data_IF_475561796727
#
_entry.id   IF_475561796727
#
_cell.length_a   1.000
_cell.length_b   1.000
_cell.length_c   1.000
_cell.angle_alpha   90.00
_cell.angle_beta   90.00
_cell.angle_gamma   90.00
#
_symmetry.space_group_name_H-M   'P 1'
#
loop_
_entity.id
_entity.type
_entity.pdbx_description
1 polymer ?
#
# COMPACT_ATOMS: atom_id res chain seq x y z
N UNK A 1 -3.03 -6.40 -7.70
CA UNK A 1 -3.64 -6.22 -6.58
C UNK A 1 -4.28 -6.43 -5.79
N UNK A 2 -5.18 -6.74 -6.27
CA UNK A 2 -7.09 -6.93 -5.52
C UNK A 2 -6.92 -8.63 -4.51
N UNK A 3 -6.35 -9.56 -5.49
CA UNK A 3 -6.25 -10.72 -5.33
C UNK A 3 -5.15 -10.88 -4.06
N UNK A 4 -4.23 -10.47 -3.86
CA UNK A 4 -3.22 -10.19 -2.70
C UNK A 4 -3.59 -10.11 -1.58
N UNK A 5 -4.93 -8.60 -1.96
CA UNK A 5 -5.25 -8.06 -0.47
C UNK A 5 -6.54 -8.65 -0.06
N UNK A 6 -6.93 -9.68 -0.65
CA UNK A 6 -8.40 -10.50 -0.42
C UNK A 6 -8.59 -11.10 0.88
N UNK A 7 -9.75 -10.70 1.25
CA UNK A 7 -10.26 -10.19 2.95
C UNK A 7 -9.92 -12.01 3.41
N UNK A 8 -10.63 -12.96 2.63
CA UNK A 8 -10.46 -14.38 2.64
C UNK A 8 -9.20 -15.10 2.27
N UNK A 9 -8.10 -14.84 3.52
CA UNK A 9 -6.86 -15.42 3.35
C UNK A 9 -6.53 -15.42 4.59
N UNK A 10 -6.12 -17.08 5.45
CA UNK A 10 -5.47 -17.18 6.61
C UNK A 10 -4.63 -17.30 6.78
N UNK A 11 -4.39 -16.21 6.18
CA UNK A 11 -2.79 -15.13 6.08
C UNK A 11 -2.30 -14.24 6.95
N UNK A 12 -1.37 -13.84 7.65
CA UNK A 12 -1.26 -13.02 9.06
C UNK A 12 -0.75 -11.18 7.42
N UNK A 13 -1.23 -10.28 8.43
CA UNK A 13 -1.21 -9.11 7.52
C UNK A 13 0.35 -8.46 7.12
N UNK A 14 1.27 -9.31 8.29
CA UNK A 14 2.64 -8.92 7.69
C UNK A 14 3.13 -9.50 7.07
N UNK A 15 2.92 -10.66 6.58
CA UNK A 15 2.79 -11.50 4.96
C UNK A 15 2.04 -10.89 3.61
N UNK A 16 1.11 -10.74 4.15
CA UNK A 16 0.68 -9.74 2.74
C UNK A 16 1.31 -8.11 2.92
N UNK A 17 1.32 -7.48 4.00
CA UNK A 17 2.72 -6.48 3.41
C UNK A 17 3.89 -6.91 2.65
N UNK A 18 4.51 -7.86 3.53
CA UNK A 18 5.59 -8.14 2.70
C UNK A 18 5.40 -8.78 1.39
N UNK A 19 4.34 -8.90 0.70
CA UNK A 19 4.09 -9.85 -0.68
C UNK A 19 4.15 -8.48 -1.55
N UNK A 20 3.06 -7.56 -0.47
CA UNK A 20 2.56 -6.33 -1.23
C UNK A 20 4.04 -5.59 -1.68
N UNK A 21 4.65 -5.74 -1.11
CA UNK A 21 6.51 -4.59 -1.04
C UNK A 21 6.86 -4.73 -2.06
N UNK A 22 7.18 -6.00 -2.92
CA UNK A 22 8.12 -6.13 -4.10
C UNK A 22 7.45 -5.98 -5.48
N UNK A 23 5.77 -6.43 -5.23
CA UNK A 23 5.03 -5.65 -6.33
C UNK A 23 4.95 -3.85 -6.84
N UNK A 24 5.03 -3.57 -5.29
CA UNK A 24 4.74 -1.78 -5.11
C UNK A 24 6.53 -1.44 -6.11
N UNK A 25 7.62 -2.37 -5.79
CA UNK A 25 8.83 -1.51 -6.22
C UNK A 25 8.81 -1.88 -8.00
N UNK A 26 8.19 -3.08 -8.31
CA UNK A 26 8.42 -3.82 -9.60
C UNK A 26 7.36 -3.09 -10.36
N UNK A 27 6.60 -2.58 -9.97
CA UNK A 27 5.59 -1.56 -10.28
C UNK A 27 6.36 -0.02 -10.87
N UNK A 28 7.04 0.38 -9.80
CA UNK A 28 7.58 1.69 -9.59
C UNK A 28 8.85 1.86 -10.54
N UNK A 29 9.58 0.65 -11.13
CA UNK A 29 10.31 0.33 -11.91
C UNK A 29 9.95 0.37 -13.86
N UNK A 30 8.82 -0.53 -13.70
CA UNK A 30 8.19 -0.80 -15.31
C UNK A 30 7.44 0.19 -15.93
N UNK A 31 6.57 0.94 -15.06
CA UNK A 31 5.46 1.48 -15.59
C UNK A 31 5.62 3.29 -15.67
N UNK A 32 6.96 3.54 -14.80
CA UNK A 32 6.74 4.92 -13.90
C UNK A 32 7.47 5.82 -15.09
N UNK A 33 7.71 5.70 -16.45
CA UNK A 33 9.27 6.31 -16.85
C UNK A 33 7.99 7.69 -17.38
N UNK A 34 6.91 7.88 -17.80
CA UNK A 34 6.23 8.57 -18.15
C UNK A 34 4.93 9.39 -17.87
N UNK A 35 3.81 8.64 -17.59
CA UNK A 35 2.12 9.15 -17.29
C UNK A 35 1.85 9.55 -15.60
N UNK A 36 2.38 9.46 -14.94
CA UNK A 36 1.27 9.52 -13.56
C UNK A 36 2.02 10.63 -12.62
N UNK A 37 0.82 11.17 -12.67
CA UNK A 37 0.83 12.68 -11.54
C UNK A 37 0.68 11.99 -10.08
N UNK A 38 1.72 12.84 -9.11
CA UNK A 38 1.58 12.42 -7.79
C UNK A 38 0.14 11.83 -6.61
N UNK A 39 -0.50 13.19 -7.75
CA UNK A 39 -2.18 12.61 -6.69
C UNK A 39 -2.75 11.35 -7.13
N UNK A 40 -2.61 10.66 -8.13
CA UNK A 40 -3.15 9.41 -8.16
C UNK A 40 -2.09 8.22 -7.58
N UNK A 41 -0.95 8.45 -6.84
CA UNK A 41 -0.27 7.28 -6.02
C UNK A 41 -0.63 7.60 -4.82
N UNK A 42 -1.04 9.10 -4.46
CA UNK A 42 -1.66 9.37 -3.00
C UNK A 42 -2.73 8.52 -3.34
N UNK A 43 -3.44 8.39 -4.13
CA UNK A 43 -4.87 7.86 -4.16
C UNK A 43 -4.46 6.39 -3.82
N UNK A 44 -3.87 5.77 -4.48
CA UNK A 44 -3.39 4.55 -4.65
C UNK A 44 -3.07 3.98 -3.22
N UNK A 45 -2.51 4.80 -2.50
CA UNK A 45 -1.65 4.50 -1.09
C UNK A 45 -3.04 4.41 -0.04
N UNK A 46 -3.78 5.68 -0.34
CA UNK A 46 -4.69 5.56 0.64
C UNK A 46 -5.89 4.46 0.63
N UNK A 47 -6.08 3.56 -1.04
CA UNK A 47 -6.51 2.53 -1.31
C UNK A 47 -5.73 1.38 -0.77
N UNK A 48 -4.84 0.83 -0.66
CA UNK A 48 -4.02 0.05 -0.40
C UNK A 48 -4.47 0.04 1.26
N UNK A 49 -3.96 1.29 1.92
CA UNK A 49 -3.82 1.15 3.46
C UNK A 49 -5.95 0.79 3.79
N UNK A 50 -6.63 1.10 3.39
CA UNK A 50 -7.97 0.93 3.39
C UNK A 50 -8.14 -0.55 3.12
N UNK A 51 -8.08 -1.13 2.63
CA UNK A 51 -8.14 -2.59 2.02
C UNK A 51 -7.11 -3.38 3.27
N UNK A 52 -5.56 -3.37 3.63
CA UNK A 52 -5.28 -3.41 4.36
C UNK A 52 -5.72 -3.68 5.94
N UNK A 53 -6.88 -2.56 6.54
CA UNK A 53 -7.82 -1.95 7.47
C UNK A 53 -9.05 -2.87 7.56
N UNK A 54 -9.54 -2.96 6.03
CA UNK A 54 -10.39 -4.23 5.94
C UNK A 54 -10.09 -5.48 5.83
N UNK A 55 -8.90 -6.24 5.97
CA UNK A 55 -8.42 -7.20 5.95
C UNK A 55 -7.96 -7.62 7.28
N UNK A 56 -7.84 -6.57 8.18
CA UNK A 56 -7.36 -6.98 9.86
C UNK A 56 -8.67 -7.39 10.61
N UNK A 57 -9.74 -5.94 10.09
CA UNK A 57 -10.95 -6.24 11.26
C UNK A 57 -12.31 -6.90 10.39
N UNK A 58 -11.79 -7.44 9.15
CA UNK A 58 -12.93 -8.15 8.83
C UNK A 58 -13.81 -7.42 8.53
N UNK A 59 -13.94 -6.26 8.55
CA UNK A 59 -14.99 -5.18 8.19
C UNK A 59 -14.35 -4.01 7.46
N UNK A 60 -15.13 -3.29 6.92
CA UNK A 60 -15.19 -1.41 6.35
C UNK A 60 -15.91 -0.65 7.41
N UNK A 61 -14.90 0.12 8.12
CA UNK A 61 -15.38 1.65 9.19
C UNK A 61 -14.42 2.34 9.11
N UNK A 62 -15.07 3.43 8.63
CA UNK A 62 -14.35 4.92 8.85
C UNK A 62 -13.65 5.00 10.58
N UNK A 63 -14.26 4.22 11.42
CA UNK A 63 -13.13 4.04 12.88
C UNK A 63 -11.62 3.51 12.72
N UNK A 64 -11.70 2.59 12.08
CA UNK A 64 -10.45 1.42 12.31
C UNK A 64 -9.66 2.44 11.25
N UNK A 65 -9.49 3.92 10.96
CA UNK A 65 -9.16 4.68 10.61
C UNK A 65 -7.83 5.14 12.30
N UNK A 66 -8.27 4.98 13.29
CA UNK A 66 -8.17 5.58 14.06
C UNK A 66 -7.59 4.71 15.24
N UNK A 67 -8.37 3.59 14.97
CA UNK A 67 -8.17 2.15 15.21
C UNK A 67 -6.26 1.80 15.05
N UNK A 68 -6.01 1.50 13.78
CA UNK A 68 -5.64 1.39 13.30
C UNK A 68 -4.56 2.80 12.39
N UNK A 69 -3.71 3.39 13.04
CA UNK A 69 -3.17 4.36 12.46
C UNK A 69 -2.21 4.13 11.31
N UNK A 70 -1.70 5.49 10.54
CA UNK A 70 -0.98 4.80 9.47
C UNK A 70 0.62 4.39 10.16
N UNK A 71 0.97 5.22 11.23
CA UNK A 71 2.65 5.04 11.86
C UNK A 71 2.70 3.32 11.86
N UNK A 72 1.54 2.56 12.00
CA UNK A 72 1.54 0.94 12.49
C UNK A 72 2.02 0.52 11.38
N UNK A 73 1.09 0.96 9.97
CA UNK A 73 1.88 0.63 8.74
C UNK A 73 3.25 0.61 8.21
N UNK A 74 4.18 1.48 8.65
CA UNK A 74 5.22 2.16 8.46
C UNK A 74 6.17 1.03 9.66
N UNK A 75 5.86 1.08 10.75
CA UNK A 75 6.35 0.26 11.60
C UNK A 75 6.56 -1.24 10.97
N UNK A 76 5.23 -1.57 10.22
CA UNK A 76 5.69 -2.95 9.87
C UNK A 76 6.51 -2.95 8.14
N UNK A 77 6.85 -1.96 8.20
CA UNK A 77 7.66 -1.78 6.57
C UNK A 77 6.65 -1.97 5.52
N UNK A 78 5.52 -1.37 5.33
CA UNK A 78 4.74 -0.87 4.06
C UNK A 78 5.63 0.37 3.56
N UNK A 79 5.65 0.16 1.96
CA UNK A 79 6.41 0.88 0.93
C UNK A 79 5.18 2.02 0.98
N UNK A 80 5.34 3.58 1.08
CA UNK A 80 4.82 3.86 0.42
C UNK A 80 5.07 4.81 -1.07
N UNK A 81 3.75 4.49 -2.22
CA UNK A 81 3.93 4.63 -3.47
C UNK A 81 4.46 6.26 -3.54
N UNK A 82 4.24 7.20 -2.85
CA UNK A 82 4.53 8.54 -2.93
C UNK A 82 6.03 8.52 -2.54
N UNK A 83 6.15 7.72 -1.58
CA UNK A 83 7.81 7.89 -1.16
C UNK A 83 8.84 7.52 -2.18
N UNK A 84 8.64 6.10 -2.71
CA UNK A 84 9.24 5.44 -3.78
C UNK A 84 9.29 6.22 -5.12
N UNK A 85 8.30 7.02 -5.46
CA UNK A 85 8.06 8.17 -6.38
C UNK A 85 8.77 9.05 -6.77
N UNK A 86 8.93 9.90 -5.30
CA UNK A 86 10.14 10.90 -5.03
C UNK A 86 11.38 10.43 -5.22
N UNK A 87 11.83 9.48 -4.52
CA UNK A 87 12.92 8.46 -4.99
C UNK A 87 13.76 8.09 -6.62
N UNK A 88 12.18 8.10 -6.95
CA UNK A 88 12.55 7.68 -8.72
C UNK A 88 13.04 8.88 -9.52
N UNK A 89 11.54 10.04 -9.47
CA UNK A 89 11.82 10.80 -9.55
C UNK A 89 13.41 11.90 -9.30
N UNK A 90 13.76 11.73 -8.36
CA UNK A 90 15.19 12.54 -7.72
C UNK A 90 16.06 11.85 -8.48
N UNK A 91 16.01 10.64 -9.33
CA UNK A 91 17.23 9.85 -9.84
C UNK A 91 17.27 10.32 -11.16
N UNK A 92 16.09 10.67 -11.94
CA UNK A 92 15.74 11.63 -13.33
C UNK A 92 16.97 12.58 -13.49
#
# INVERSE_FOLDING_TARGET
MRDITRRTQGVNLQTIVDTLNPVIRGHMSTIFGWAMQQKVYRSLDCWVRMRLRCFKFSRKWRTDNKRFPVHRFFKMGLLSFEREFLKACAKA
#
